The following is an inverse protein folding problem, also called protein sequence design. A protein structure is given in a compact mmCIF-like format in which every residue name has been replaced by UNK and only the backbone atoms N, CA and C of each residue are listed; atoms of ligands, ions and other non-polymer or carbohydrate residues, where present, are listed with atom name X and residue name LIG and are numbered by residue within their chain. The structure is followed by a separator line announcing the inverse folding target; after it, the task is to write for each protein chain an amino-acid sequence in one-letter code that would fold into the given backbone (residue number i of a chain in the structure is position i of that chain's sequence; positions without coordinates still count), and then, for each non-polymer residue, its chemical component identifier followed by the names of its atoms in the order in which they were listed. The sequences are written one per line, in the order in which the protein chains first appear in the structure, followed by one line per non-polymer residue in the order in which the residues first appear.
data_IF_150495812247
#
_entry.id   IF_150495812247
#
_cell.length_a   1.000
_cell.length_b   1.000
_cell.length_c   1.000
_cell.angle_alpha   90.00
_cell.angle_beta   90.00
_cell.angle_gamma   90.00
#
_symmetry.space_group_name_H-M   'P 1'
#
loop_
_entity.id
_entity.type
_entity.pdbx_description
1 polymer ?
#
# COMPACT_ATOMS: atom_id res chain seq x y z
N UNK A 1 -7.45 -17.97 3.76
CA UNK A 1 -8.85 -17.30 4.07
C UNK A 1 -8.95 -16.44 5.19
N UNK A 2 -9.69 -15.14 5.16
CA UNK A 2 -9.50 -14.16 6.21
C UNK A 2 -11.38 -14.85 6.76
N UNK A 3 -11.42 -14.99 8.25
CA UNK A 3 -12.94 -15.08 8.54
C UNK A 3 -13.49 -14.62 8.54
N UNK A 4 -13.43 -13.36 8.61
CA UNK A 4 -14.54 -12.15 8.69
C UNK A 4 -14.03 -10.86 7.79
N UNK A 5 -15.12 -10.00 7.61
CA UNK A 5 -15.01 -8.60 7.31
C UNK A 5 -15.74 -7.64 8.55
N UNK A 6 -14.63 -6.84 8.38
CA UNK A 6 -14.97 -5.69 9.28
C UNK A 6 -15.94 -4.67 9.22
N UNK A 7 -16.34 -3.80 10.04
CA UNK A 7 -17.34 -2.43 9.26
C UNK A 7 -16.34 -1.75 8.57
N UNK A 8 -15.11 -1.38 9.51
CA UNK A 8 -14.10 -0.25 9.08
C UNK A 8 -13.35 -1.52 8.07
N UNK A 9 -13.00 -0.74 6.85
CA UNK A 9 -12.00 -2.04 6.47
C UNK A 9 -11.06 -0.55 5.68
N UNK A 10 -9.25 -1.00 5.62
CA UNK A 10 -8.54 0.47 5.00
C UNK A 10 -7.90 -1.17 3.94
N UNK A 11 -7.86 -1.24 2.51
CA UNK A 11 -6.82 -1.75 2.14
C UNK A 11 -5.98 -0.90 1.41
N UNK A 12 -4.57 -0.94 1.78
CA UNK A 12 -3.39 -0.09 1.21
C UNK A 12 -2.58 -0.90 0.90
N UNK A 13 -1.30 0.27 0.63
CA UNK A 13 -0.04 -0.05 0.23
C UNK A 13 1.01 1.11 0.49
N UNK A 14 2.17 0.62 0.45
CA UNK A 14 2.95 1.41 1.20
C UNK A 14 4.14 1.53 0.17
N UNK A 15 4.79 2.67 -0.32
CA UNK A 15 6.29 2.88 -1.34
C UNK A 15 7.64 3.69 -0.57
N UNK A 16 8.63 3.02 -0.89
CA UNK A 16 9.40 3.15 0.00
C UNK A 16 11.06 3.42 -0.88
N UNK A 17 11.93 4.03 -0.72
CA UNK A 17 13.16 4.16 -1.31
C UNK A 17 14.29 3.97 -0.31
N UNK A 18 15.25 3.96 -1.31
CA UNK A 18 16.33 3.96 -0.26
C UNK A 18 16.76 5.19 0.20
N UNK A 19 17.09 5.52 2.03
CA UNK A 19 17.69 6.76 2.77
C UNK A 19 18.91 6.95 2.25
N UNK A 20 19.11 8.37 1.83
CA UNK A 20 20.42 8.78 1.19
C UNK A 20 20.91 9.03 2.56
N UNK A 21 20.55 9.67 4.00
CA UNK A 21 20.77 10.19 4.65
C UNK A 21 21.10 8.87 6.11
N UNK A 22 20.60 7.73 5.98
CA UNK A 22 20.96 6.39 6.63
C UNK A 22 21.98 5.80 5.88
N UNK A 23 22.18 6.22 4.51
CA UNK A 23 23.00 5.31 3.97
C UNK A 23 24.77 6.50 4.29
N UNK A 24 24.48 7.82 4.82
CA UNK A 24 25.60 8.25 5.06
C UNK A 24 26.18 8.43 5.93
N UNK A 25 25.25 7.60 7.16
CA UNK A 25 25.23 7.89 8.50
C UNK A 25 26.10 6.29 9.08
N UNK A 26 25.68 5.47 7.68
CA UNK A 26 25.41 4.11 8.05
C UNK A 26 27.21 3.31 7.34
N UNK A 27 27.76 4.10 6.85
CA UNK A 27 28.82 3.78 5.60
C UNK A 27 29.91 4.99 6.16
N UNK A 28 29.41 5.70 6.94
CA UNK A 28 30.38 6.92 6.98
C UNK A 28 31.01 7.78 5.57
N UNK A 29 30.03 8.35 5.12
CA UNK A 29 29.93 8.64 3.11
C UNK A 29 29.80 10.29 3.99
N UNK A 30 30.64 11.19 3.14
CA UNK A 30 30.87 12.54 3.18
C UNK A 30 29.66 13.42 3.06
N UNK A 31 28.78 14.02 4.21
CA UNK A 31 27.95 14.95 4.16
C UNK A 31 27.30 15.36 2.84
N UNK A 32 28.04 16.47 2.28
CA UNK A 32 27.94 16.56 0.93
C UNK A 32 28.14 15.91 -0.50
N UNK A 33 28.31 14.46 -0.18
CA UNK A 33 27.96 13.71 -1.61
C UNK A 33 26.73 13.54 -1.71
N UNK A 34 26.64 13.71 -3.09
CA UNK A 34 25.10 13.84 -3.46
C UNK A 34 24.34 12.27 -3.42
N UNK A 35 22.61 12.54 -3.36
CA UNK A 35 22.14 11.71 -2.93
C UNK A 35 22.47 10.01 -3.70
N UNK A 36 22.11 10.78 -5.16
CA UNK A 36 22.53 9.27 -6.19
C UNK A 36 23.60 8.48 -6.10
N UNK A 37 24.86 9.13 -5.71
CA UNK A 37 26.14 8.59 -5.20
C UNK A 37 25.91 7.77 -4.03
N UNK A 38 25.26 7.93 -2.60
CA UNK A 38 25.18 7.83 -1.60
C UNK A 38 24.46 6.14 -1.95
N UNK A 39 23.04 6.39 -2.93
CA UNK A 39 22.41 5.18 -3.23
C UNK A 39 22.92 4.26 -3.81
N UNK A 40 23.78 4.52 -4.58
CA UNK A 40 24.76 3.51 -5.80
C UNK A 40 25.61 2.59 -4.42
N UNK A 41 26.49 3.46 -3.58
CA UNK A 41 27.37 2.60 -2.58
C UNK A 41 26.23 2.11 -1.36
N UNK A 42 25.02 2.46 -1.47
CA UNK A 42 24.34 1.72 -0.45
C UNK A 42 24.00 0.56 -1.21
N UNK A 43 23.27 0.24 -2.27
CA UNK A 43 23.70 -1.09 -3.14
C UNK A 43 24.53 -1.91 -3.42
N UNK A 44 25.88 -0.89 -3.74
CA UNK A 44 27.33 -1.74 -3.45
C UNK A 44 27.53 -2.73 -2.27
N UNK A 45 27.10 -1.73 -1.15
CA UNK A 45 27.32 -2.55 0.07
C UNK A 45 26.34 -3.84 0.32
N UNK A 46 25.45 -3.67 -0.20
CA UNK A 46 24.64 -4.56 0.21
C UNK A 46 24.30 -5.68 -1.56
N UNK A 47 25.50 -5.95 -2.15
CA UNK A 47 25.85 -7.15 -3.19
C UNK A 47 25.25 -6.67 -4.39
N UNK A 48 24.83 -5.82 -4.81
CA UNK A 48 24.62 -5.09 -6.50
C UNK A 48 25.99 -6.17 -7.07
N UNK A 49 25.60 -6.37 -8.52
CA UNK A 49 25.97 -7.00 -9.23
C UNK A 49 25.34 -6.38 -10.53
N UNK A 50 25.87 -6.85 -12.12
CA UNK A 50 25.54 -6.32 -13.13
C UNK A 50 23.93 -7.07 -13.47
N UNK A 51 23.72 -8.51 -12.97
CA UNK A 51 22.78 -8.99 -13.14
C UNK A 51 21.83 -9.01 -11.97
N UNK A 52 21.56 -8.00 -10.99
CA UNK A 52 21.58 -7.75 -9.64
C UNK A 52 21.99 -6.32 -9.44
N UNK A 53 21.53 -5.03 -10.21
CA UNK A 53 22.52 -3.34 -9.77
C UNK A 53 21.56 -3.17 -8.44
N UNK A 54 20.43 -3.27 -8.30
CA UNK A 54 19.50 -2.74 -7.41
C UNK A 54 19.57 -3.57 -6.55
N UNK A 55 19.92 -4.26 -5.17
CA UNK A 55 19.66 -5.56 -4.51
C UNK A 55 18.58 -4.84 -3.34
N UNK A 56 17.79 -5.49 -3.24
CA UNK A 56 16.56 -5.30 -2.04
C UNK A 56 18.08 -4.57 -0.90
N UNK A 57 17.14 -3.84 0.19
CA UNK A 57 17.54 -2.90 1.17
C UNK A 57 17.00 -3.23 2.31
N UNK A 58 17.20 -3.38 3.71
CA UNK A 58 17.14 -3.51 4.49
C UNK A 58 15.81 -2.07 5.21
N UNK A 59 14.88 -2.66 5.60
CA UNK A 59 13.44 -1.44 5.43
C UNK A 59 14.53 0.06 6.55
N UNK A 60 14.97 -0.22 7.53
CA UNK A 60 16.06 0.57 8.11
C UNK A 60 16.60 0.92 7.45
N UNK A 61 17.78 0.83 5.98
CA UNK A 61 18.34 1.48 5.38
C UNK A 61 17.35 2.69 4.27
N UNK A 62 16.09 2.24 4.62
CA UNK A 62 15.06 2.83 3.49
C UNK A 62 14.07 4.12 4.28
N UNK A 63 13.56 4.65 3.09
CA UNK A 63 12.44 5.94 3.53
C UNK A 63 11.21 5.66 3.24
N UNK A 64 10.09 5.86 3.92
CA UNK A 64 8.60 5.39 3.81
C UNK A 64 8.39 6.84 2.46
N UNK A 65 8.13 6.86 1.19
CA UNK A 65 7.81 8.01 0.61
C UNK A 65 5.73 8.20 0.74
N UNK A 66 5.34 7.10 0.42
CA UNK A 66 3.78 7.26 0.09
C UNK A 66 3.10 6.14 1.14
N UNK A 67 2.14 6.53 1.42
CA UNK A 67 1.11 5.67 1.79
C UNK A 67 -0.40 5.77 1.17
N UNK A 68 -0.95 5.21 0.81
CA UNK A 68 -2.36 4.78 -0.38
C UNK A 68 -3.11 3.89 0.46
N UNK A 69 -4.58 4.24 0.59
CA UNK A 69 -5.72 3.30 1.11
C UNK A 69 -6.93 3.78 0.56
N UNK A 70 -7.53 2.55 0.18
CA UNK A 70 -8.59 2.44 -0.19
C UNK A 70 -9.79 2.37 1.33
N UNK A 71 -10.26 3.27 1.99
CA UNK A 71 -11.33 3.50 3.00
C UNK A 71 -12.68 2.55 2.92
N UNK A 72 -12.94 1.49 3.54
CA UNK A 72 -14.93 0.74 3.52
C UNK A 72 -14.89 0.98 4.76
N UNK A 73 -16.31 2.28 5.06
CA UNK A 73 -16.72 1.91 6.45
C UNK A 73 -18.45 1.95 6.33
N UNK A 74 -18.90 1.02 6.90
CA UNK A 74 -20.23 0.76 7.33
C UNK A 74 -21.13 1.32 8.40
N UNK A 75 -22.10 1.88 7.86
CA UNK A 75 -22.91 3.09 9.29
C UNK A 75 -23.33 2.02 10.21
N UNK A 76 -24.24 1.98 11.27
CA UNK A 76 -25.14 0.97 11.89
C UNK A 76 -26.36 0.67 11.15
N UNK A 77 -26.68 1.41 10.54
CA UNK A 77 -27.87 1.74 9.01
C UNK A 77 -27.48 0.65 7.85
N UNK A 78 -26.22 0.00 8.03
CA UNK A 78 -26.00 -0.80 6.93
C UNK A 78 -25.13 0.06 5.54
N UNK A 79 -25.45 1.54 5.47
CA UNK A 79 -24.36 2.07 4.41
C UNK A 79 -23.06 2.21 4.03
N UNK A 80 -22.96 2.16 3.18
CA UNK A 80 -21.24 1.90 2.81
C UNK A 80 -20.36 2.94 2.63
N UNK A 81 -19.40 3.58 2.93
CA UNK A 81 -18.75 4.59 2.31
C UNK A 81 -17.59 4.23 1.92
N UNK A 82 -16.94 4.41 0.62
CA UNK A 82 -15.80 4.34 -0.03
C UNK A 82 -15.14 5.66 -0.41
N UNK A 83 -14.01 5.70 -0.10
CA UNK A 83 -13.03 7.18 -0.18
C UNK A 83 -11.29 6.18 0.03
N UNK A 84 -11.12 6.95 -0.75
CA UNK A 84 -9.44 7.01 -1.39
C UNK A 84 -8.56 8.08 -0.78
N UNK A 85 -7.70 7.97 -0.10
CA UNK A 85 -6.67 8.71 0.85
C UNK A 85 -5.05 8.03 0.06
N UNK A 86 -4.32 9.14 0.15
CA UNK A 86 -2.95 9.38 -0.28
C UNK A 86 -1.88 9.98 0.71
N UNK A 87 -1.25 9.79 1.88
CA UNK A 87 0.19 10.62 2.26
C UNK A 87 1.12 10.20 1.10
N UNK A 88 1.95 11.52 1.00
CA UNK A 88 1.63 12.73 1.70
C UNK A 88 0.47 13.27 0.51
N UNK A 89 -0.77 13.94 1.00
CA UNK A 89 -1.87 14.70 0.99
C UNK A 89 -1.20 15.73 -0.84
N UNK A 90 -0.10 16.41 -0.37
CA UNK A 90 0.46 17.66 -0.94
C UNK A 90 1.90 17.44 -1.68
N UNK A 91 2.30 16.68 -2.11
CA UNK A 91 3.33 15.83 -2.90
C UNK A 91 4.42 16.99 -3.27
N UNK A 92 3.69 18.37 -3.04
CA UNK A 92 4.53 19.75 -3.33
C UNK A 92 4.87 20.40 -1.88
N UNK A 93 4.45 20.13 -0.88
CA UNK A 93 4.25 20.57 0.33
C UNK A 93 5.45 19.89 0.95
N UNK A 94 7.16 20.50 1.51
CA UNK A 94 7.86 19.20 2.05
C UNK A 94 7.51 19.02 3.38
N UNK A 95 6.45 20.15 4.47
CA UNK A 95 6.12 19.22 5.16
C UNK A 95 5.38 18.29 5.43
N UNK A 96 4.61 17.99 4.48
CA UNK A 96 3.66 16.74 4.34
C UNK A 96 3.98 15.56 3.92
N UNK A 97 5.37 15.83 2.66
CA UNK A 97 6.09 14.79 2.20
C UNK A 97 6.70 14.51 3.62
N UNK A 98 7.42 14.68 4.68
CA UNK A 98 8.27 14.15 5.76
C UNK A 98 7.79 12.90 6.22
N UNK A 99 8.91 11.83 6.35
CA UNK A 99 8.89 10.65 6.72
C UNK A 99 7.61 10.49 8.32
N UNK A 100 8.08 11.35 9.23
CA UNK A 100 7.82 10.69 10.25
C UNK A 100 6.15 11.44 10.75
N UNK A 101 5.69 12.34 9.36
CA UNK A 101 4.63 13.12 9.28
C UNK A 101 3.67 11.93 8.34
N UNK A 102 4.10 11.69 7.61
CA UNK A 102 3.59 10.34 6.89
C UNK A 102 2.84 9.06 8.02
N UNK A 103 3.86 8.94 8.69
CA UNK A 103 4.09 7.62 9.21
C UNK A 103 2.41 7.95 10.79
N UNK A 104 3.54 9.15 11.78
CA UNK A 104 2.35 9.27 12.66
C UNK A 104 1.27 9.38 12.08
N UNK A 105 0.40 10.05 11.44
CA UNK A 105 -1.00 10.16 10.62
C UNK A 105 -1.48 8.94 10.37
N UNK A 106 -0.94 7.76 9.87
CA UNK A 106 -1.14 6.91 9.72
C UNK A 106 -1.69 6.30 10.88
N UNK A 107 -0.04 5.36 11.61
CA UNK A 107 -0.45 4.72 12.77
C UNK A 107 -1.43 5.37 13.64
N UNK A 108 -1.28 6.65 13.75
CA UNK A 108 -2.31 7.44 15.09
C UNK A 108 -3.63 7.05 14.48
N UNK A 109 -3.55 6.85 13.30
CA UNK A 109 -5.41 7.04 12.69
C UNK A 109 -6.04 5.49 12.71
N UNK A 110 -4.67 4.39 12.49
CA UNK A 110 -5.12 2.93 13.40
C UNK A 110 -5.44 3.04 14.16
N UNK A 111 -4.52 3.37 14.75
CA UNK A 111 -4.63 3.15 16.77
C UNK A 111 -5.97 3.68 17.14
N UNK A 112 -6.51 4.64 17.02
CA UNK A 112 -8.02 5.76 16.96
C UNK A 112 -8.92 5.00 16.23
N UNK A 113 -9.04 4.38 15.04
CA UNK A 113 -10.18 4.06 14.45
C UNK A 113 -9.98 2.65 14.30
N UNK A 114 -9.03 2.08 14.91
CA UNK A 114 -9.52 0.36 14.84
C UNK A 114 -9.59 -0.10 13.56
N UNK A 115 -8.98 -0.03 12.38
CA UNK A 115 -9.78 -0.83 11.39
C UNK A 115 -9.46 -1.63 10.84
N UNK A 116 -10.12 -2.96 9.98
CA UNK A 116 -9.54 -4.12 9.79
C UNK A 116 -8.34 -3.73 8.30
N UNK A 117 -7.31 -4.00 8.47
CA UNK A 117 -5.79 -3.39 8.05
C UNK A 117 -6.08 -4.55 6.62
N UNK A 118 -5.81 -4.00 5.59
CA UNK A 118 -5.97 -5.48 4.02
C UNK A 118 -4.47 -5.10 3.45
N UNK A 119 -3.70 -5.70 2.59
CA UNK A 119 -2.56 -5.41 2.10
C UNK A 119 -2.27 -6.71 1.02
N UNK A 120 -1.30 -6.46 0.56
CA UNK A 120 -0.76 -7.73 -0.38
C UNK A 120 0.74 -7.86 -0.20
N UNK A 121 1.10 -8.97 0.81
CA UNK A 121 2.05 -9.30 1.36
C UNK A 121 2.71 -7.88 2.63
N UNK A 122 1.43 -7.26 3.16
CA UNK A 122 2.13 -6.39 4.10
C UNK A 122 2.63 -6.72 5.21
N UNK A 123 2.28 -7.93 5.86
CA UNK A 123 3.23 -8.00 6.77
C UNK A 123 4.45 -8.66 6.29
N UNK A 124 4.69 -8.78 5.55
CA UNK A 124 6.54 -8.95 4.76
C UNK A 124 7.01 -7.74 5.01
N UNK A 125 6.02 -6.16 4.24
CA UNK A 125 6.64 -5.84 4.04
C UNK A 125 6.24 -4.33 4.80
N UNK A 126 4.86 -3.76 4.25
CA UNK A 126 4.71 -2.53 4.57
C UNK A 126 4.53 -1.94 5.88
N UNK A 127 3.57 -3.41 6.98
CA UNK A 127 4.16 -2.78 8.11
C UNK A 127 5.33 -3.31 8.97
N UNK A 128 6.55 -4.04 8.60
CA UNK A 128 7.60 -3.69 9.04
C UNK A 128 8.24 -2.87 8.43
N UNK A 129 8.02 -2.05 8.06
CA UNK A 129 9.18 -0.80 7.01
C UNK A 129 8.68 0.18 8.15
N UNK A 130 7.28 0.35 8.18
CA UNK A 130 6.26 1.05 9.16
C UNK A 130 6.83 1.17 10.38
N UNK A 131 6.97 0.10 11.05
CA UNK A 131 7.58 -0.03 12.16
C UNK A 131 8.95 0.42 12.71
N UNK A 132 9.96 -0.27 11.60
CA UNK A 132 11.49 0.06 11.92
C UNK A 132 11.44 1.52 11.69
N UNK A 133 10.81 2.47 10.69
CA UNK A 133 11.40 3.65 10.23
C UNK A 133 10.56 4.41 11.27
N UNK A 134 9.48 3.73 12.15
CA UNK A 134 8.76 4.96 12.96
C UNK A 134 9.41 4.61 14.67
N UNK A 135 10.35 3.98 14.62
CA UNK A 135 10.72 3.35 15.92
C UNK A 135 12.47 4.29 14.94
N UNK A 136 13.15 4.66 14.24
CA UNK A 136 14.33 5.23 13.97
C UNK A 136 13.81 6.68 13.98
N UNK A 137 12.72 6.90 13.22
CA UNK A 137 12.30 8.88 13.62
C UNK A 137 11.73 9.19 14.99
N UNK A 138 12.04 8.07 15.43
CA UNK A 138 11.68 8.59 17.43
C UNK A 138 9.88 8.61 17.32
N UNK A 139 9.22 8.12 16.37
CA UNK A 139 7.61 8.62 16.56
C UNK A 139 6.80 7.80 17.63
N UNK A 140 5.62 8.89 18.25
CA UNK A 140 4.68 7.50 19.10
C UNK A 140 3.49 6.72 18.04
N UNK A 141 3.24 6.26 18.46
CA UNK A 141 2.40 4.78 17.85
C UNK A 141 1.84 4.43 18.62
N UNK A 142 1.34 4.92 20.39
CA UNK A 142 0.54 4.06 21.55
C UNK A 142 -0.85 2.86 20.59
N UNK A 143 -1.45 3.67 20.29
CA UNK A 143 -3.12 3.38 20.24
C UNK A 143 -2.57 2.24 19.31
N UNK A 144 -1.43 2.31 18.05
CA UNK A 144 -1.52 1.20 16.75
C UNK A 144 -0.90 -0.29 17.72
N UNK A 145 0.39 0.21 18.76
CA UNK A 145 0.59 -0.87 19.23
C UNK A 145 0.25 -1.59 20.87
N UNK A 146 -1.12 -0.91 20.87
CA UNK A 146 -2.31 -2.03 21.83
C UNK A 146 -2.32 -3.27 21.74
N UNK A 147 -2.44 -4.27 22.24
CA UNK A 147 -2.37 -5.54 21.64
C UNK A 147 -3.10 -6.10 22.77
N UNK A 148 -4.12 -7.21 22.15
CA UNK A 148 -4.63 -8.00 23.38
C UNK A 148 -4.08 -9.17 24.15
N UNK A 149 -4.30 -9.77 25.51
CA UNK A 149 -3.33 -10.55 25.60
C UNK A 149 -3.38 -12.57 25.07
N UNK A 150 -4.32 -12.63 24.25
CA UNK A 150 -4.50 -13.39 23.03
C UNK A 150 -4.91 -12.83 21.94
N UNK A 151 -3.63 -13.26 20.58
CA UNK A 151 -4.07 -12.48 19.20
C UNK A 151 -5.31 -12.67 18.53
N UNK A 152 -6.28 -13.44 19.00
CA UNK A 152 -7.80 -13.58 18.34
C UNK A 152 -8.42 -13.02 19.26
N UNK A 153 -8.35 -12.22 20.64
CA UNK A 153 -8.96 -11.68 21.68
C UNK A 153 -9.87 -10.28 21.23
N UNK A 154 -9.02 -9.50 20.47
CA UNK A 154 -8.63 -8.21 20.10
C UNK A 154 -7.99 -7.84 18.49
N UNK A 155 -8.12 -6.98 18.52
CA UNK A 155 -7.11 -5.69 17.42
C UNK A 155 -5.89 -5.98 17.75
N UNK A 156 -5.33 -6.79 17.11
CA UNK A 156 -3.68 -7.10 17.08
C UNK A 156 -3.27 -7.12 15.28
N UNK A 157 -2.40 -6.06 15.25
CA UNK A 157 -2.04 -5.51 13.94
C UNK A 157 -0.73 -6.51 13.57
N UNK A 158 0.00 -6.88 14.34
CA UNK A 158 1.25 -7.59 14.53
C UNK A 158 1.19 -9.35 14.45
N UNK A 159 -0.05 -9.83 14.74
CA UNK A 159 -0.20 -11.42 14.83
C UNK A 159 -0.51 -11.67 13.24
N UNK A 160 0.18 -12.78 12.81
CA UNK A 160 -0.07 -13.17 11.39
C UNK A 160 -1.78 -13.98 11.35
N UNK A 161 -2.17 -14.15 12.26
CA UNK A 161 -3.04 -14.88 12.66
C UNK A 161 -4.65 -13.90 12.65
N UNK A 162 -4.09 -13.06 12.83
CA UNK A 162 -5.44 -11.71 12.93
C UNK A 162 -6.31 -11.59 12.10
N UNK A 163 -6.92 -11.07 12.27
CA UNK A 163 -8.18 -10.81 11.74
C UNK A 163 -8.67 -9.88 11.39
N UNK A 164 -7.50 -8.34 11.95
CA UNK A 164 -7.34 -7.21 11.72
C UNK A 164 -6.35 -6.95 10.98
N UNK A 165 -5.47 -7.67 10.46
CA UNK A 165 -4.58 -7.20 9.69
C UNK A 165 -4.34 -8.69 8.60
N UNK A 166 -4.92 -8.39 7.39
CA UNK A 166 -5.33 -9.72 6.41
C UNK A 166 -4.10 -9.37 5.45
N UNK A 167 -2.86 -10.17 5.01
CA UNK A 167 -2.68 -9.93 4.18
C UNK A 167 -2.64 -11.52 2.95
N UNK A 168 -3.23 -10.48 1.57
CA UNK A 168 -4.08 -11.01 0.74
C UNK A 168 -3.10 -12.28 0.30
N UNK A 169 -1.91 -12.19 -0.03
CA UNK A 169 -0.79 -12.92 -0.53
C UNK A 169 -0.44 -14.41 0.43
N UNK A 170 -1.07 -14.34 1.89
CA UNK A 170 -1.17 -15.33 2.49
C UNK A 170 -2.37 -15.95 2.58
N UNK A 171 -3.72 -15.12 2.52
CA UNK A 171 -5.09 -15.73 2.35
C UNK A 171 -5.53 -16.60 1.08
N UNK A 172 -4.92 -16.07 0.03
CA UNK A 172 -5.33 -17.10 -0.97
C UNK A 172 -4.34 -18.17 -1.06
N UNK A 173 -3.24 -18.42 -0.33
CA UNK A 173 -2.35 -19.69 -0.58
C UNK A 173 -0.73 -19.54 -1.23
N UNK A 174 -0.56 -20.72 -1.25
CA UNK A 174 0.70 -21.20 -1.96
C UNK A 174 2.08 -20.71 -1.48
N UNK A 175 2.86 -21.54 -1.52
CA UNK A 175 4.72 -21.08 -1.69
C UNK A 175 5.15 -21.12 -2.60
N UNK A 176 6.78 -20.57 -2.71
CA UNK A 176 7.62 -20.62 -3.64
C UNK A 176 6.49 -20.40 -5.04
N UNK A 177 7.40 -20.72 -5.82
CA UNK A 177 6.55 -20.83 -7.68
C UNK A 177 5.28 -20.36 -7.62
N UNK A 178 3.95 -20.97 -6.97
CA UNK A 178 2.56 -20.70 -7.23
C UNK A 178 2.08 -19.89 -6.18
N UNK A 179 2.49 -19.14 -5.93
CA UNK A 179 2.42 -18.05 -5.23
C UNK A 179 2.26 -16.78 -6.37
N UNK A 180 0.83 -16.33 -6.70
CA UNK A 180 0.90 -15.05 -7.49
C UNK A 180 0.90 -13.62 -6.66
N UNK A 181 1.26 -13.35 -7.63
CA UNK A 181 2.31 -11.77 -7.78
C UNK A 181 0.15 -11.16 -7.63
N UNK A 182 0.25 -9.90 -7.02
CA UNK A 182 -0.72 -8.70 -6.67
C UNK A 182 -1.34 -8.71 -8.42
N UNK A 183 -0.61 -8.48 -9.01
CA UNK A 183 -0.72 -8.08 -10.74
C UNK A 183 -1.45 -9.52 -11.40
N UNK A 184 -1.11 -10.51 -10.92
CA UNK A 184 -1.39 -11.56 -11.78
C UNK A 184 -3.27 -11.94 -11.07
N UNK A 185 -2.97 -11.83 -10.02
CA UNK A 185 -4.44 -11.93 -9.44
C UNK A 185 -5.36 -10.50 -9.87
N UNK A 186 -5.24 -9.86 -10.12
CA UNK A 186 -5.96 -8.57 -10.40
C UNK A 186 -6.23 -8.44 -11.83
N UNK A 187 -5.23 -8.43 -12.67
CA UNK A 187 -5.70 -8.49 -14.56
C UNK A 187 -6.20 -10.01 -14.78
N UNK A 188 -6.15 -11.06 -14.63
CA UNK A 188 -6.55 -12.33 -14.80
C UNK A 188 -8.38 -12.40 -13.77
N UNK A 189 -8.32 -11.54 -13.14
CA UNK A 189 -9.80 -11.32 -12.34
C UNK A 189 -10.69 -9.75 -13.02
N UNK A 190 -9.70 -9.61 -14.10
CA UNK A 190 -10.55 -8.24 -15.29
C UNK A 190 -10.25 -7.01 -14.14
N UNK A 191 -9.22 -6.86 -13.17
CA UNK A 191 -9.03 -5.74 -12.20
C UNK A 191 -7.52 -4.95 -12.91
N UNK A 192 -7.51 -4.02 -13.09
CA UNK A 192 -5.81 -3.31 -13.24
C UNK A 192 -5.16 -3.37 -12.36
N UNK A 193 -3.91 -4.22 -13.03
CA UNK A 193 -2.86 -4.13 -12.30
C UNK A 193 -1.71 -2.98 -11.97
N UNK A 194 -0.64 -3.46 -12.27
CA UNK A 194 0.87 -2.30 -12.22
C UNK A 194 -0.07 -1.34 -13.54
N UNK A 195 -0.12 -0.16 -13.29
CA UNK A 195 -0.28 0.93 -14.21
C UNK A 195 0.85 1.91 -15.03
N UNK A 196 0.89 2.24 -16.05
CA UNK A 196 1.59 3.08 -16.80
C UNK A 196 3.31 3.15 -16.88
N UNK A 197 3.46 1.72 -16.97
CA UNK A 197 4.89 0.63 -16.94
C UNK A 197 5.74 1.44 -15.86
N UNK A 198 5.07 1.74 -14.54
CA UNK A 198 6.12 2.28 -13.52
C UNK A 198 5.77 1.44 -12.52
N UNK A 199 7.76 0.57 -12.19
CA UNK A 199 7.62 -0.96 -11.50
C UNK A 199 8.35 -0.16 -9.71
N UNK A 200 8.65 -0.91 -9.33
CA UNK A 200 9.07 -0.34 -7.95
C UNK A 200 10.45 -0.45 -8.37
N UNK A 201 11.10 -1.34 -9.15
CA UNK A 201 12.65 -0.67 -9.36
C UNK A 201 12.92 0.30 -10.07
N UNK A 202 11.77 1.26 -10.58
CA UNK A 202 11.77 2.28 -11.15
C UNK A 202 11.50 3.72 -9.42
N UNK A 203 10.37 3.02 -8.75
CA UNK A 203 10.79 4.32 -7.40
C UNK A 203 11.65 5.29 -6.97
N UNK A 204 12.79 4.73 -7.00
CA UNK A 204 14.03 5.32 -6.66
C UNK A 204 14.38 6.12 -7.51
N UNK A 205 14.42 6.17 -8.49
CA UNK A 205 14.79 6.85 -9.67
C UNK A 205 14.10 8.18 -9.70
N UNK A 206 12.91 7.87 -9.66
CA UNK A 206 11.75 8.60 -9.62
C UNK A 206 11.62 9.30 -8.30
N UNK A 207 12.18 8.99 -7.40
CA UNK A 207 12.23 9.68 -5.81
C UNK A 207 13.11 11.22 -5.83
N UNK A 208 14.71 10.45 -6.49
CA UNK A 208 16.11 11.24 -7.07
C UNK A 208 15.22 12.12 -7.70
N UNK A 209 14.73 11.67 -8.72
CA UNK A 209 14.07 12.69 -9.91
C UNK A 209 13.50 14.02 -9.14
N UNK A 210 12.86 13.64 -8.06
CA UNK A 210 11.93 14.86 -7.44
C UNK A 210 10.60 14.04 -7.52
N UNK A 211 10.01 12.86 -8.43
CA UNK A 211 9.18 12.52 -8.48
C UNK A 211 7.84 12.09 -7.62
N UNK A 212 7.94 12.89 -6.03
CA UNK A 212 7.15 12.38 -5.26
C UNK A 212 5.23 12.13 -5.49
N UNK A 213 5.11 13.25 -6.34
CA UNK A 213 3.84 13.09 -6.76
C UNK A 213 3.47 12.00 -7.96
N UNK A 214 4.26 11.77 -8.94
CA UNK A 214 4.04 10.39 -9.66
C UNK A 214 4.22 9.20 -8.40
N UNK A 215 4.81 9.27 -7.71
CA UNK A 215 5.17 7.88 -6.75
C UNK A 215 4.02 8.17 -6.15
N UNK A 216 3.32 8.82 -5.62
CA UNK A 216 2.02 9.13 -4.40
C UNK A 216 0.79 8.85 -5.39
N UNK A 217 0.68 8.87 -7.07
CA UNK A 217 -0.28 8.53 -7.67
C UNK A 217 -0.07 7.00 -8.29
N UNK A 218 0.86 6.47 -8.35
CA UNK A 218 1.11 5.25 -8.65
C UNK A 218 0.68 4.18 -6.96
N UNK A 219 1.01 4.73 -5.97
CA UNK A 219 0.57 3.84 -5.19
C UNK A 219 -0.90 4.08 -4.96
N UNK A 220 -1.70 5.13 -5.10
CA UNK A 220 -2.83 4.96 -5.08
C UNK A 220 -3.89 4.11 -5.93
N UNK A 221 -3.40 3.86 -7.03
CA UNK A 221 -3.52 2.54 -8.24
C UNK A 221 -2.98 1.21 -7.72
N UNK A 222 -1.93 1.32 -6.63
CA UNK A 222 -1.89 0.15 -6.17
C UNK A 222 -2.64 -0.11 -4.37
N UNK A 223 -2.94 0.54 -3.97
CA UNK A 223 -4.02 0.49 -3.31
C UNK A 223 -5.58 0.29 -3.57
N UNK A 224 -6.14 1.04 -4.45
CA UNK A 224 -7.50 0.38 -5.15
C UNK A 224 -7.59 -1.18 -5.76
N UNK A 225 -6.40 -1.58 -6.80
CA UNK A 225 -5.77 -2.86 -6.87
C UNK A 225 -6.54 -3.55 -5.52
N UNK A 226 -5.35 -3.61 -4.68
CA UNK A 226 -5.92 -4.07 -3.30
C UNK A 226 -7.21 -4.57 -2.83
N UNK A 227 -7.27 -3.16 -3.09
CA UNK A 227 -9.07 -3.13 -2.52
C UNK A 227 -9.96 -4.37 -3.12
N UNK A 228 -10.38 -4.18 -4.95
CA UNK A 228 -10.36 -4.71 -5.45
C UNK A 228 -10.49 -6.48 -5.46
N UNK A 229 -9.13 -6.74 -5.62
CA UNK A 229 -8.77 -8.27 -5.35
C UNK A 229 -9.12 -8.54 -4.02
N UNK A 230 -8.99 -7.77 -2.51
CA UNK A 230 -9.56 -8.21 -1.43
C UNK A 230 -11.28 -8.44 -1.79
N UNK A 231 -11.98 -7.27 -1.93
CA UNK A 231 -13.19 -7.57 -2.86
C UNK A 231 -13.76 -9.16 -3.24
N UNK A 232 -12.78 -9.12 -4.50
CA UNK A 232 -12.93 -10.71 -4.76
C UNK A 232 -12.66 -11.72 -4.29
N UNK A 233 -11.67 -11.49 -3.58
CA UNK A 233 -11.36 -12.61 -2.40
C UNK A 233 -13.22 -12.65 -1.16
N UNK A 234 -13.26 -11.38 -0.95
CA UNK A 234 -14.54 -11.58 0.27
C UNK A 234 -15.78 -12.13 -1.04
N UNK A 235 -15.86 -11.53 -2.03
CA UNK A 235 -17.04 -12.08 -2.63
C UNK A 235 -16.99 -14.31 -3.03
N UNK A 236 -15.80 -14.41 -3.31
CA UNK A 236 -15.57 -15.89 -3.46
C UNK A 236 -15.75 -16.62 -2.04
N UNK A 237 -15.27 -16.35 -0.79
CA UNK A 237 -15.77 -16.51 0.54
C UNK A 237 -16.74 -16.33 0.95
N UNK A 238 -17.58 -15.95 0.11
CA UNK A 238 -19.63 -15.81 0.82
C UNK A 238 -19.88 -14.52 1.60
N UNK A 239 -18.40 -13.39 1.60
CA UNK A 239 -18.86 -12.35 2.71
C UNK A 239 -20.05 -11.34 2.26
N UNK A 240 -19.65 -11.63 0.58
CA UNK A 240 -20.36 -10.62 -0.01
C UNK A 240 -21.47 -11.63 -1.28
N UNK A 241 -22.63 -11.78 -1.27
CA UNK A 241 -23.98 -12.07 -2.47
C UNK A 241 -23.26 -11.33 -3.70
N UNK A 242 -23.40 -11.84 -4.85
CA UNK A 242 -23.52 -11.39 -6.27
C UNK A 242 -23.99 -10.06 -6.29
N UNK A 243 -24.95 -9.39 -6.13
CA UNK A 243 -25.56 -7.98 -5.47
C UNK A 243 -24.66 -7.24 -4.88
N UNK A 244 -24.27 -7.52 -3.54
CA UNK A 244 -23.50 -6.60 -2.89
C UNK A 244 -22.34 -6.58 -3.01
N UNK A 245 -21.55 -7.57 -3.98
CA UNK A 245 -20.35 -7.44 -4.84
C UNK A 245 -20.19 -6.50 -6.08
N UNK A 246 -21.42 -6.79 -6.75
CA UNK A 246 -21.55 -5.71 -7.85
C UNK A 246 -21.62 -4.04 -7.19
N UNK A 247 -22.84 -4.06 -6.35
CA UNK A 247 -22.78 -2.65 -5.51
C UNK A 247 -21.77 -2.06 -4.76
N UNK A 248 -20.56 -3.13 -4.51
CA UNK A 248 -19.34 -2.35 -3.97
C UNK A 248 -18.54 -2.05 -4.95
N UNK A 249 -18.37 -2.66 -5.76
CA UNK A 249 -17.89 -2.11 -6.98
C UNK A 249 -17.76 -0.75 -8.04
N UNK A 250 -19.27 -0.73 -8.14
CA UNK A 250 -20.32 0.57 -8.04
C UNK A 250 -19.82 1.75 -7.62
N UNK A 251 -19.35 1.60 -6.40
CA UNK A 251 -19.14 2.73 -4.96
C UNK A 251 -17.51 3.19 -5.31
N UNK A 252 -17.10 1.81 -5.82
CA UNK A 252 -15.59 1.99 -6.36
C UNK A 252 -15.73 2.72 -7.24
N UNK A 253 -16.05 2.74 -8.18
CA UNK A 253 -16.42 3.24 -9.71
C UNK A 253 -16.59 4.71 -9.10
N UNK A 254 -17.80 4.95 -8.51
CA UNK A 254 -18.03 6.52 -8.44
C UNK A 254 -17.07 7.14 -7.73
N UNK A 255 -16.57 6.58 -6.99
CA UNK A 255 -15.58 7.50 -6.04
C UNK A 255 -14.24 7.27 -6.80
N UNK A 256 -13.97 6.76 -7.84
CA UNK A 256 -12.92 7.16 -8.65
C UNK A 256 -13.33 8.17 -9.87
N UNK A 257 -14.28 7.90 -10.42
CA UNK A 257 -14.81 8.70 -11.29
C UNK A 257 -14.99 10.52 -10.82
N UNK A 258 -15.78 10.52 -9.53
CA UNK A 258 -16.02 12.00 -8.52
C UNK A 258 -14.36 12.45 -8.61
N UNK A 259 -13.52 11.50 -8.15
CA UNK A 259 -12.28 12.32 -7.89
C UNK A 259 -11.42 12.47 -9.17
N UNK A 260 -11.53 11.86 -10.24
CA UNK A 260 -10.83 11.89 -11.54
C UNK A 260 -11.15 13.28 -12.26
N UNK A 261 -13.06 14.10 -11.73
CA UNK A 261 -13.36 15.02 -12.04
C UNK A 261 -11.83 16.49 -11.98
N UNK A 262 -11.46 16.21 -10.79
CA UNK A 262 -10.28 16.92 -10.74
C UNK A 262 -8.91 17.16 -11.24
N UNK A 263 -8.56 18.03 -12.28
CA UNK A 263 -7.20 17.70 -13.26
C UNK A 263 -5.98 17.53 -12.07
N UNK A 264 -5.38 17.31 -11.29
CA UNK A 264 -4.73 16.87 -10.23
C UNK A 264 -4.95 15.49 -10.05
N UNK A 265 -5.79 14.65 -10.52
CA UNK A 265 -6.53 13.16 -10.41
C UNK A 265 -6.53 12.51 -11.84
N UNK A 266 -6.26 13.06 -12.82
CA UNK A 266 -6.15 12.36 -13.96
C UNK A 266 -5.83 10.92 -14.30
N UNK A 267 -4.82 10.50 -13.54
CA UNK A 267 -4.65 9.14 -13.43
C UNK A 267 -5.57 8.20 -12.85
N UNK A 268 -6.71 8.91 -12.12
CA UNK A 268 -7.89 7.97 -11.68
C UNK A 268 -8.59 7.96 -13.38
N UNK A 269 -8.49 8.81 -14.29
CA UNK A 269 -9.63 8.41 -14.80
C UNK A 269 -8.84 7.31 -15.57
N UNK A 270 -7.34 7.35 -16.10
CA UNK A 270 -6.99 6.31 -16.55
C UNK A 270 -6.76 4.59 -15.83
N UNK A 271 -7.02 4.45 -14.65
CA UNK A 271 -7.59 3.40 -14.26
C UNK A 271 -8.82 2.84 -14.47
N UNK A 272 -9.94 3.92 -14.82
CA UNK A 272 -11.44 3.54 -14.82
C UNK A 272 -11.40 3.32 -16.49
N UNK A 273 -10.70 3.51 -17.17
CA UNK A 273 -10.29 3.26 -18.64
C UNK A 273 -9.83 2.13 -18.59
N UNK A 274 -8.30 1.31 -18.15
CA UNK A 274 -8.14 0.23 -17.66
C UNK A 274 -9.00 -0.67 -17.43
N UNK A 275 -10.17 -0.68 -16.38
CA UNK A 275 -10.79 -1.47 -15.62
C UNK A 275 -11.56 -1.77 -16.78
N UNK A 276 -12.50 -0.73 -17.57
CA UNK A 276 -13.39 -1.03 -18.10
C UNK A 276 -12.65 -2.48 -19.61
N UNK A 277 -11.65 -2.13 -19.89
CA UNK A 277 -10.81 -2.61 -20.88
C UNK A 277 -10.55 -3.81 -20.62
N UNK A 278 -9.92 -4.28 -19.37
CA UNK A 278 -9.56 -5.48 -18.94
C UNK A 278 -11.16 -5.98 -18.31
N UNK A 279 -12.41 -5.73 -18.11
CA UNK A 279 -13.56 -6.44 -17.71
C UNK A 279 -14.19 -6.73 -19.59
N UNK A 280 -14.04 -6.03 -20.29
CA UNK A 280 -14.63 -6.67 -21.94
C UNK A 280 -13.55 -7.46 -22.11
N UNK A 281 -12.29 -7.56 -21.74
CA UNK A 281 -11.85 -9.71 -21.93
C UNK A 281 -11.82 -10.15 -21.34
N UNK A 282 -12.32 -10.44 -20.26
CA UNK A 282 -12.56 -11.48 -19.45
C UNK A 282 -13.90 -11.74 -19.05
N UNK A 283 -15.04 -11.40 -20.02
CA UNK A 283 -16.32 -10.84 -19.79
C UNK A 283 -16.86 -10.99 -17.97
N UNK A 284 -18.35 -10.64 -18.23
CA UNK A 284 -18.74 -10.21 -17.04
C UNK A 284 -18.85 -11.20 -16.33
N UNK A 285 -18.14 -11.17 -15.07
CA UNK A 285 -18.01 -11.71 -13.75
C UNK A 285 -18.89 -11.06 -12.75
#
# INVERSE_FOLDING_TARGET
MFKSVKHDVWAFDAEWVPDPDAGRLLYDLPADMPDFEVVQEMWRQNGATEEKPRPFLKYAMSRLVSIAMVTRSQDPQGNVTIDLRVQPRDPDNPDDCDEAAILSRFLESVGRRLPQLVGFNSTGSDLPIMIQRGIIKGITAAGFCIRPDKPWEGYDYFSRASEWNVDLMTAIGEWGKARPSLKEMAVLSGIPGKMGGFDGDSVAEAWLDGGIRRIAQYNQHDAVTTYLVWLRIAHFAGFFNDDQYREEQDLVRSMLEEKAKSPENGHLAEYVQEWDRLKGMVGEG
#
